data_IF_365705183679
#
_entry.id   IF_365705183679
#
_cell.length_a   1.000
_cell.length_b   1.000
_cell.length_c   1.000
_cell.angle_alpha   90.00
_cell.angle_beta   90.00
_cell.angle_gamma   90.00
#
_symmetry.space_group_name_H-M   'P 1'
#
loop_
_entity.id
_entity.type
_entity.pdbx_description
1 polymer ?
#
# COMPACT_ATOMS: atom_id res chain seq x y z
N UNK A 1 -19.07 -17.95 19.89
CA UNK A 1 -18.81 -16.75 19.26
C UNK A 1 -17.11 -16.90 19.06
N UNK A 2 -16.38 -16.74 18.22
CA UNK A 2 -14.79 -16.52 17.99
C UNK A 2 -14.54 -15.22 18.67
N UNK A 3 -13.18 -15.73 19.47
CA UNK A 3 -12.58 -14.73 20.11
C UNK A 3 -11.65 -13.51 19.10
N UNK A 4 -11.83 -12.64 19.34
CA UNK A 4 -10.97 -11.75 18.24
C UNK A 4 -9.66 -12.08 18.46
N UNK A 5 -8.38 -12.06 17.42
CA UNK A 5 -7.94 -12.05 17.84
C UNK A 5 -6.82 -11.56 16.55
N UNK A 6 -5.52 -11.27 16.46
CA UNK A 6 -4.22 -10.78 14.97
C UNK A 6 -5.10 -11.70 14.04
N UNK A 7 -5.50 -11.35 13.52
CA UNK A 7 -5.26 -12.23 11.52
C UNK A 7 -3.91 -11.69 10.70
N UNK A 8 -3.31 -12.78 10.56
CA UNK A 8 -2.18 -13.00 9.65
C UNK A 8 -3.06 -13.50 8.28
N UNK A 9 -2.51 -13.11 7.38
CA UNK A 9 -2.66 -13.34 6.00
C UNK A 9 -1.74 -13.97 4.98
N UNK A 10 -2.13 -14.91 4.14
CA UNK A 10 -1.23 -15.73 3.60
C UNK A 10 -1.05 -14.94 2.10
N UNK A 11 -0.19 -13.68 1.83
CA UNK A 11 -0.05 -12.95 0.42
C UNK A 11 -0.12 -13.79 -0.94
N UNK A 12 -0.45 -12.80 -1.57
CA UNK A 12 -0.51 -13.23 -2.89
C UNK A 12 0.73 -12.42 -3.76
N UNK A 13 1.46 -13.44 -4.30
CA UNK A 13 2.51 -13.10 -4.52
C UNK A 13 2.37 -13.09 -6.45
N UNK A 14 2.58 -11.94 -7.25
CA UNK A 14 2.63 -11.05 -8.23
C UNK A 14 3.84 -10.73 -8.67
N UNK A 15 4.25 -11.90 -10.14
CA UNK A 15 5.02 -11.71 -11.07
C UNK A 15 4.59 -10.44 -11.75
N UNK A 16 5.79 -9.78 -12.19
CA UNK A 16 5.60 -8.23 -12.49
C UNK A 16 7.36 -8.32 -13.66
N UNK A 17 7.19 -7.46 -14.77
CA UNK A 17 8.23 -7.54 -15.88
C UNK A 17 9.47 -6.57 -14.59
N UNK A 18 9.07 -5.43 -14.03
CA UNK A 18 9.82 -4.85 -13.38
C UNK A 18 10.20 -5.70 -11.74
N UNK A 19 9.61 -6.61 -11.63
CA UNK A 19 9.88 -7.34 -10.02
C UNK A 19 10.82 -7.83 -9.51
N UNK A 20 11.39 -8.35 -8.76
CA UNK A 20 12.93 -9.47 -8.31
C UNK A 20 12.27 -10.25 -7.24
N UNK A 21 13.53 -10.19 -6.27
CA UNK A 21 13.32 -10.98 -5.02
C UNK A 21 13.85 -10.15 -3.71
N UNK A 22 13.21 -9.11 -4.04
CA UNK A 22 14.07 -8.27 -2.73
C UNK A 22 13.56 -8.11 -1.62
N UNK A 23 12.08 -8.63 -1.47
CA UNK A 23 10.85 -8.86 -0.38
C UNK A 23 11.81 -10.09 0.08
N UNK A 24 12.49 -11.07 -0.04
CA UNK A 24 13.22 -12.42 0.45
C UNK A 24 14.00 -11.53 1.95
N UNK A 25 14.38 -10.48 1.53
CA UNK A 25 15.17 -10.16 2.85
C UNK A 25 14.12 -9.39 4.09
N UNK A 26 12.65 -9.25 3.90
CA UNK A 26 12.17 -9.13 4.59
C UNK A 26 11.11 -10.24 5.46
N UNK A 27 11.66 -12.13 4.80
CA UNK A 27 11.40 -13.29 5.37
C UNK A 27 10.20 -13.50 4.18
N UNK A 28 9.75 -12.93 3.33
CA UNK A 28 8.93 -13.30 2.51
C UNK A 28 9.18 -14.54 1.82
N UNK A 29 8.71 -15.85 1.92
CA UNK A 29 8.79 -17.16 0.93
C UNK A 29 8.31 -15.94 -0.57
N UNK A 30 8.48 -16.94 -1.96
CA UNK A 30 8.75 -15.94 -2.95
C UNK A 30 8.71 -17.38 -3.93
N UNK A 31 7.62 -17.63 -4.39
CA UNK A 31 7.57 -18.32 -6.22
C UNK A 31 8.83 -18.06 -6.40
N UNK A 32 9.04 -18.73 -7.57
CA UNK A 32 10.00 -18.77 -8.98
C UNK A 32 9.61 -17.59 -10.00
N UNK A 33 10.43 -16.81 -10.43
CA UNK A 33 9.98 -15.81 -11.03
C UNK A 33 10.52 -14.35 -11.01
N UNK A 34 9.97 -13.28 -10.90
CA UNK A 34 10.39 -11.64 -10.99
C UNK A 34 9.49 -10.93 -10.20
N UNK A 35 8.94 -11.12 -9.35
CA UNK A 35 7.91 -11.31 -8.15
C UNK A 35 8.10 -9.50 -7.74
N UNK A 36 7.27 -9.13 -8.42
CA UNK A 36 6.93 -7.08 -8.10
C UNK A 36 5.94 -7.05 -6.74
N UNK A 37 5.14 -7.89 -6.63
CA UNK A 37 3.83 -7.41 -5.48
C UNK A 37 3.62 -8.89 -4.53
N UNK A 38 3.98 -8.23 -3.69
CA UNK A 38 2.87 -9.33 -2.03
C UNK A 38 1.91 -8.56 -1.83
N UNK A 39 0.64 -9.15 -2.24
CA UNK A 39 -0.57 -8.46 -1.55
C UNK A 39 -1.00 -9.45 -0.41
N UNK A 40 -0.73 -8.30 0.78
CA UNK A 40 -0.17 -8.91 2.07
C UNK A 40 -1.48 -9.16 2.48
N UNK A 41 -2.55 -8.07 2.69
CA UNK A 41 -4.08 -8.03 2.87
C UNK A 41 -5.38 -7.54 1.94
N UNK A 42 -5.94 -7.98 0.98
CA UNK A 42 -6.57 -7.24 0.59
C UNK A 42 -8.16 -8.67 0.40
N UNK A 43 -9.06 -7.54 -0.15
CA UNK A 43 -10.62 -8.13 -0.47
C UNK A 43 -10.74 -7.43 -1.87
N UNK A 44 -10.19 -8.10 -2.65
CA UNK A 44 -10.20 -7.45 -4.45
C UNK A 44 -10.49 -8.93 -4.86
N UNK A 45 -11.34 -8.66 -5.77
CA UNK A 45 -11.60 -9.81 -7.15
C UNK A 45 -10.36 -10.36 -7.60
N UNK A 46 -9.47 -9.39 -7.93
CA UNK A 46 -8.01 -9.92 -8.46
C UNK A 46 -7.01 -10.86 -7.42
N UNK A 47 -7.39 -10.58 -6.40
CA UNK A 47 -6.83 -11.08 -5.21
C UNK A 47 -7.21 -10.55 -4.01
N UNK A 48 -7.52 -11.88 -3.09
CA UNK A 48 -8.38 -12.52 -1.87
C UNK A 48 -7.72 -12.97 -1.37
N UNK A 49 -6.63 -12.22 0.12
CA UNK A 49 -6.09 -12.77 0.64
C UNK A 49 -6.71 -13.74 1.80
N UNK A 50 -5.67 -14.94 2.39
CA UNK A 50 -6.54 -15.95 3.30
C UNK A 50 -5.84 -15.80 4.59
N UNK A 51 -7.01 -16.26 5.87
CA UNK A 51 -5.93 -15.81 6.98
C UNK A 51 -5.09 -17.55 6.96
N UNK A 52 -4.06 -17.42 7.54
CA UNK A 52 -3.00 -18.30 8.44
C UNK A 52 -3.26 -19.03 9.22
N UNK A 53 -3.46 -18.30 10.39
CA UNK A 53 -3.86 -18.41 11.58
C UNK A 53 -4.95 -18.89 12.72
N UNK A 54 -4.95 -19.30 13.71
CA UNK A 54 -6.38 -19.46 14.78
C UNK A 54 -7.38 -20.25 13.82
N UNK A 55 -8.42 -20.10 14.83
CA UNK A 55 -10.04 -20.81 14.19
C UNK A 55 -10.49 -20.08 12.41
N UNK A 56 -10.09 -18.99 12.44
CA UNK A 56 -10.49 -18.55 10.91
C UNK A 56 -9.52 -18.93 9.49
N UNK A 57 -8.24 -19.69 9.91
CA UNK A 57 -7.51 -19.92 9.22
C UNK A 57 -8.25 -20.87 7.86
N UNK A 58 -7.80 -20.34 6.77
CA UNK A 58 -8.41 -20.68 5.11
C UNK A 58 -9.33 -19.78 4.92
N UNK A 59 -10.09 -19.20 5.42
CA UNK A 59 -11.13 -18.40 5.04
C UNK A 59 -10.19 -16.95 4.21
N UNK A 60 -11.15 -16.50 3.33
CA UNK A 60 -10.50 -15.43 2.23
C UNK A 60 -11.05 -13.97 3.51
N UNK A 61 -10.62 -12.89 3.32
CA UNK A 61 -10.99 -11.68 4.30
C UNK A 61 -12.28 -11.29 3.61
N UNK A 62 -12.96 -11.79 2.52
CA UNK A 62 -14.78 -11.33 2.21
C UNK A 62 -15.16 -12.09 2.90
N UNK A 63 -14.83 -13.04 3.13
CA UNK A 63 -15.29 -14.21 4.27
C UNK A 63 -15.80 -14.14 5.44
N UNK A 64 -14.72 -13.31 5.71
CA UNK A 64 -14.65 -12.15 6.86
C UNK A 64 -15.23 -10.58 7.36
N UNK A 65 -15.25 -10.26 6.36
CA UNK A 65 -16.03 -9.16 6.27
C UNK A 65 -17.60 -9.34 6.34
N UNK A 66 -17.87 -10.13 5.48
CA UNK A 66 -19.24 -10.54 5.58
C UNK A 66 -19.99 -11.41 7.05
N UNK A 67 -18.93 -12.25 7.57
CA UNK A 67 -19.08 -12.69 8.55
C UNK A 67 -19.49 -12.03 9.69
N UNK A 68 -18.10 -10.81 10.24
CA UNK A 68 -18.20 -10.66 10.75
C UNK A 68 -18.34 -8.72 11.13
N UNK A 69 -18.38 -7.92 9.95
CA UNK A 69 -19.14 -7.11 9.91
C UNK A 69 -18.33 -6.10 10.72
N UNK A 70 -18.97 -5.04 11.01
CA UNK A 70 -19.02 -3.97 11.87
C UNK A 70 -17.91 -4.10 13.01
N UNK A 71 -18.36 -5.44 13.83
CA UNK A 71 -17.72 -5.88 15.40
C UNK A 71 -15.87 -6.04 14.92
N UNK A 72 -15.84 -6.36 13.51
CA UNK A 72 -14.14 -6.91 13.00
C UNK A 72 -13.50 -5.70 12.69
N UNK A 73 -14.80 -5.06 11.75
CA UNK A 73 -14.13 -3.66 11.16
C UNK A 73 -14.46 -2.69 11.53
N UNK A 74 -15.06 -2.77 12.13
CA UNK A 74 -15.67 -0.86 13.15
C UNK A 74 -16.66 -0.36 12.56
N UNK A 75 -17.20 0.57 13.05
CA UNK A 75 -18.07 1.35 12.10
C UNK A 75 -17.88 2.59 10.92
N UNK A 76 -16.92 2.56 10.78
CA UNK A 76 -15.96 3.16 9.98
C UNK A 76 -15.28 2.04 8.62
N UNK A 77 -14.59 1.25 9.57
CA UNK A 77 -13.85 0.36 7.94
C UNK A 77 -14.72 -0.93 7.77
N UNK A 78 -16.30 -0.80 8.05
CA UNK A 78 -17.35 -1.80 7.61
C UNK A 78 -18.30 -1.07 6.61
N UNK A 79 -18.29 -1.63 5.43
CA UNK A 79 -19.11 -0.87 4.38
C UNK A 79 -20.19 -1.60 3.91
N UNK A 80 -21.27 -1.35 4.24
CA UNK A 80 -22.40 -2.42 4.01
C UNK A 80 -22.80 -3.03 2.44
N UNK A 81 -22.79 -4.03 1.98
CA UNK A 81 -22.51 -4.60 0.73
C UNK A 81 -21.00 -3.96 -0.36
N UNK A 82 -20.01 -3.25 0.51
CA UNK A 82 -18.84 -3.11 -0.15
C UNK A 82 -18.09 -4.18 0.33
N UNK A 83 -17.00 -3.58 -0.32
CA UNK A 83 -15.46 -4.23 -0.11
C UNK A 83 -14.78 -4.00 1.34
N UNK A 84 -13.91 -4.59 1.79
CA UNK A 84 -12.86 -4.36 2.50
C UNK A 84 -11.94 -2.93 2.34
N UNK A 85 -11.96 -1.68 2.87
CA UNK A 85 -12.10 -0.41 2.30
C UNK A 85 -10.14 -0.42 1.77
N UNK A 86 -9.60 -1.22 2.46
CA UNK A 86 -7.60 -0.98 2.44
C UNK A 86 -7.63 -2.09 0.81
N UNK A 87 -6.33 -1.89 0.64
CA UNK A 87 -5.83 -2.91 -0.32
C UNK A 87 -3.84 -2.86 0.22
N UNK A 88 -3.51 -3.66 1.32
CA UNK A 88 -2.08 -3.16 1.36
C UNK A 88 -1.13 -4.33 1.06
N UNK A 89 0.50 -3.61 0.37
CA UNK A 89 1.11 -4.60 -0.50
C UNK A 89 2.70 -4.31 -0.53
N UNK A 90 3.42 -4.97 -0.25
CA UNK A 90 4.94 -4.78 -0.44
C UNK A 90 4.90 -5.31 -1.90
N UNK A 91 5.88 -3.99 -2.22
CA UNK A 91 6.21 -3.92 -3.78
C UNK A 91 7.85 -4.82 -3.70
N UNK A 92 8.14 -4.85 -4.75
CA UNK A 92 9.97 -4.95 -5.24
C UNK A 92 9.92 -4.44 -6.82
N UNK A 93 10.84 -2.89 -6.96
CA UNK A 93 10.58 -2.52 -7.63
C UNK A 93 12.26 -2.90 -8.02
N UNK A 94 12.74 -4.20 -9.19
CA UNK A 94 14.15 -4.37 -9.66
C UNK A 94 14.15 -3.71 -10.70
N UNK A 95 13.56 -3.08 -11.53
CA UNK A 95 13.13 -2.39 -12.73
C UNK A 95 12.36 -1.63 -12.81
N UNK A 96 12.30 0.21 -13.30
CA UNK A 96 11.45 0.75 -13.25
C UNK A 96 10.00 0.51 -13.45
N UNK A 97 8.97 1.28 -12.82
CA UNK A 97 7.53 0.85 -12.86
C UNK A 97 7.04 1.87 -13.99
N UNK A 98 5.75 1.24 -14.59
CA UNK A 98 5.23 2.25 -15.64
C UNK A 98 4.58 3.71 -15.07
N UNK A 99 4.98 4.60 -15.67
CA UNK A 99 3.99 6.00 -14.93
C UNK A 99 2.95 5.97 -15.22
N UNK A 100 2.27 6.43 -14.66
CA UNK A 100 0.77 5.75 -13.85
C UNK A 100 0.00 7.38 -13.37
N UNK A 101 -1.09 7.05 -13.38
CA UNK A 101 -1.99 7.95 -12.47
C UNK A 101 -3.04 7.41 -12.15
N UNK A 102 -3.98 7.40 -11.08
CA UNK A 102 -4.99 6.53 -10.71
C UNK A 102 -6.39 7.47 -10.31
N UNK A 103 -7.62 7.42 -10.86
CA UNK A 103 -8.83 7.68 -10.61
C UNK A 103 -9.09 8.09 -8.83
N UNK A 104 -9.87 9.53 -9.38
CA UNK A 104 -10.96 9.96 -7.85
C UNK A 104 -12.09 8.32 -7.87
N UNK A 105 -12.86 8.50 -6.40
CA UNK A 105 -14.09 7.86 -6.92
C UNK A 105 -15.59 8.20 -7.90
N UNK A 106 -15.24 9.45 -7.82
CA UNK A 106 -15.99 10.57 -9.14
C UNK A 106 -15.31 10.21 -9.98
N UNK A 107 -14.75 9.55 -10.52
CA UNK A 107 -14.68 9.19 -12.45
C UNK A 107 -15.21 8.27 -12.80
N UNK A 108 -16.34 9.27 -13.76
CA UNK A 108 -17.55 8.42 -14.61
C UNK A 108 -17.00 7.16 -15.05
N UNK A 109 -15.91 7.05 -15.53
CA UNK A 109 -15.18 5.98 -16.49
C UNK A 109 -14.84 5.12 -16.25
N UNK A 110 -14.72 4.94 -14.78
CA UNK A 110 -14.21 4.18 -13.53
C UNK A 110 -14.78 2.61 -13.61
N UNK A 111 -13.92 1.41 -13.96
CA UNK A 111 -14.36 0.08 -14.11
C UNK A 111 -15.41 0.03 -13.24
N UNK A 112 -16.55 -0.61 -13.42
CA UNK A 112 -17.77 -1.02 -12.68
C UNK A 112 -17.26 -2.24 -11.16
N UNK A 113 -17.30 -1.27 -10.59
CA UNK A 113 -17.56 -2.46 -9.19
C UNK A 113 -15.65 -1.74 -8.38
N UNK A 114 -15.66 -1.06 -9.30
CA UNK A 114 -14.04 -0.39 -8.88
C UNK A 114 -14.09 0.90 -7.80
N UNK A 115 -12.87 1.01 -7.03
CA UNK A 115 -12.83 2.54 -6.47
C UNK A 115 -11.77 3.42 -6.89
N UNK A 116 -12.00 4.35 -6.27
CA UNK A 116 -10.90 5.41 -6.42
C UNK A 116 -9.83 4.56 -5.93
N UNK A 117 -8.17 5.32 -6.15
CA UNK A 117 -6.98 4.91 -5.56
C UNK A 117 -6.10 6.06 -5.20
N UNK A 118 -6.71 6.31 -4.22
CA UNK A 118 -5.50 6.88 -3.63
C UNK A 118 -4.85 6.00 -2.69
N UNK A 119 -3.60 6.51 -2.42
CA UNK A 119 -2.58 5.41 -1.73
C UNK A 119 -1.65 6.22 -1.02
N UNK A 120 -0.83 5.44 -0.29
CA UNK A 120 0.64 5.90 0.34
C UNK A 120 1.75 5.12 0.24
N UNK A 121 3.13 5.77 -0.01
CA UNK A 121 4.25 4.66 -0.01
C UNK A 121 5.06 4.92 1.47
N UNK A 122 5.80 3.88 1.72
CA UNK A 122 7.00 3.82 2.80
C UNK A 122 8.09 3.16 2.85
N UNK A 123 9.39 3.76 1.88
CA UNK A 123 9.70 2.99 1.40
C UNK A 123 11.00 2.32 2.78
N UNK A 124 10.87 0.77 2.42
CA UNK A 124 11.30 -0.30 3.11
C UNK A 124 12.63 -0.05 3.19
N UNK A 125 12.92 -0.12 1.85
CA UNK A 125 14.68 -0.24 1.61
C UNK A 125 14.80 0.63 0.21
N UNK A 126 15.97 0.77 -0.06
CA UNK A 126 16.36 1.84 -1.24
C UNK A 126 17.99 1.37 -1.97
N UNK A 127 18.27 1.35 -2.58
CA UNK A 127 19.75 1.20 -3.26
C UNK A 127 19.99 2.72 -3.28
N UNK A 128 21.78 2.84 -3.44
CA UNK A 128 21.88 4.09 -3.66
C UNK A 128 22.01 4.57 -5.29
N UNK A 129 21.62 6.11 -4.96
CA UNK A 129 21.14 6.65 -5.78
C UNK A 129 19.47 6.40 -6.58
N UNK A 130 18.45 5.37 -5.43
CA UNK A 130 17.16 5.04 -6.15
C UNK A 130 16.46 6.62 -5.62
N UNK A 131 15.46 6.27 -6.51
CA UNK A 131 14.45 7.48 -7.12
C UNK A 131 13.24 6.93 -7.05
N UNK A 132 12.27 7.89 -7.33
CA UNK A 132 11.11 7.50 -7.72
C UNK A 132 10.29 9.04 -8.53
N UNK A 133 9.60 8.51 -9.76
CA UNK A 133 8.88 9.95 -10.46
C UNK A 133 7.65 10.21 -8.94
N UNK A 134 7.44 11.35 -8.83
CA UNK A 134 6.40 12.15 -8.42
C UNK A 134 6.28 13.62 -8.77
N UNK A 135 5.30 13.32 -9.46
CA UNK A 135 4.09 15.00 -9.79
C UNK A 135 4.96 14.99 -11.38
N UNK A 136 4.40 16.19 -11.65
CA UNK A 136 4.68 16.99 -13.13
C UNK A 136 5.52 17.84 -12.42
N UNK A 137 6.04 18.24 -13.35
CA UNK A 137 7.18 19.28 -13.73
C UNK A 137 6.14 20.36 -13.83
N UNK A 138 6.54 22.02 -12.93
CA UNK A 138 5.36 23.14 -13.13
C UNK A 138 5.48 23.12 -14.24
N UNK A 139 3.97 23.84 -14.37
CA UNK A 139 3.40 24.87 -15.81
C UNK A 139 3.46 23.31 -16.54
N UNK A 140 3.36 22.21 -16.75
CA UNK A 140 2.85 21.02 -17.63
C UNK A 140 1.29 21.09 -17.26
N UNK A 141 0.82 21.19 -18.04
CA UNK A 141 -1.13 20.85 -18.55
C UNK A 141 -1.31 20.06 -19.47
N UNK A 142 -2.66 19.91 -19.36
CA UNK A 142 -2.94 18.56 -20.53
C UNK A 142 -2.33 18.74 -21.45
N UNK A 143 -2.47 19.84 -22.57
CA UNK A 143 -2.33 20.00 -23.46
C UNK A 143 -0.67 19.55 -24.04
N UNK A 144 0.45 20.06 -22.98
CA UNK A 144 1.47 19.68 -22.78
C UNK A 144 1.94 18.83 -22.79
N UNK A 145 1.20 17.53 -21.87
CA UNK A 145 1.74 16.20 -21.12
C UNK A 145 0.85 15.26 -22.74
N UNK A 146 0.25 15.45 -22.89
CA UNK A 146 -0.72 15.15 -24.51
C UNK A 146 0.42 14.94 -25.76
N UNK A 147 1.00 15.67 -25.59
CA UNK A 147 1.77 16.58 -26.73
C UNK A 147 3.12 15.40 -26.26
N UNK A 148 3.64 15.80 -25.19
CA UNK A 148 4.69 15.02 -24.90
C UNK A 148 4.92 13.18 -24.88
N UNK A 149 3.58 12.87 -24.40
CA UNK A 149 3.32 10.88 -25.02
C UNK A 149 3.69 10.98 -25.80
N UNK A 150 2.72 11.82 -26.74
CA UNK A 150 2.59 11.62 -28.62
C UNK A 150 3.78 11.74 -29.36
N UNK A 151 5.09 12.78 -28.40
CA UNK A 151 6.51 12.96 -29.38
C UNK A 151 7.39 11.59 -28.39
N UNK A 152 6.85 10.90 -27.15
CA UNK A 152 8.07 10.11 -26.88
C UNK A 152 8.56 10.94 -25.64
N UNK A 153 8.41 11.80 -25.49
CA UNK A 153 9.33 13.36 -24.36
C UNK A 153 8.74 13.08 -23.12
N UNK A 154 7.94 12.01 -22.36
CA UNK A 154 6.79 12.35 -21.36
C UNK A 154 7.66 12.47 -20.09
N UNK A 155 9.14 12.10 -19.91
CA UNK A 155 10.43 12.13 -18.77
C UNK A 155 10.39 13.29 -18.69
N UNK A 156 10.08 14.33 -19.81
CA UNK A 156 10.81 15.66 -19.92
C UNK A 156 9.65 16.56 -19.04
N UNK A 157 8.38 15.81 -18.64
CA UNK A 157 6.99 16.51 -18.18
C UNK A 157 7.76 16.08 -16.65
N UNK A 158 8.40 15.20 -16.02
CA UNK A 158 8.03 14.27 -14.46
C UNK A 158 9.12 14.89 -13.51
N UNK A 159 8.65 14.93 -12.88
CA UNK A 159 9.61 15.20 -11.41
C UNK A 159 10.27 13.86 -10.84
N UNK A 160 11.79 14.07 -10.86
CA UNK A 160 12.09 13.04 -9.98
C UNK A 160 12.94 13.31 -8.59
N UNK A 161 12.58 12.59 -7.66
CA UNK A 161 12.89 13.20 -6.53
C UNK A 161 13.81 11.49 -5.74
N UNK A 162 15.00 11.67 -5.03
CA UNK A 162 15.61 11.22 -4.59
C UNK A 162 14.61 10.33 -3.29
N UNK A 163 15.24 9.19 -3.06
CA UNK A 163 14.90 8.45 -2.11
C UNK A 163 15.66 7.41 -0.79
N UNK A 164 15.37 7.64 0.24
CA UNK A 164 16.01 6.72 0.95
C UNK A 164 14.77 6.03 1.73
N UNK A 165 15.54 4.54 2.47
CA UNK A 165 14.87 4.27 3.60
C UNK A 165 13.92 4.67 4.41
N UNK A 166 13.28 5.04 4.51
CA UNK A 166 12.26 5.58 5.86
C UNK A 166 11.35 6.75 5.44
N UNK A 167 11.45 7.19 4.12
CA UNK A 167 10.88 8.22 4.12
C UNK A 167 9.57 7.39 3.31
N UNK A 168 8.85 8.38 3.47
CA UNK A 168 6.61 8.52 3.33
C UNK A 168 6.31 9.80 2.19
N UNK A 169 5.66 8.88 1.40
CA UNK A 169 5.03 9.45 0.44
C UNK A 169 3.25 9.18 0.66
N UNK A 170 2.81 10.45 0.52
CA UNK A 170 1.58 10.40 0.34
C UNK A 170 0.92 10.93 -1.25
N UNK A 171 0.21 9.99 -1.41
CA UNK A 171 -0.27 10.03 -3.51
C UNK A 171 -1.95 10.16 -3.84
N UNK A 172 -2.26 11.13 -3.32
CA UNK A 172 -3.77 11.06 -3.52
C UNK A 172 -3.98 10.83 -5.48
N UNK A 173 -5.12 10.70 -5.40
CA UNK A 173 -5.79 10.50 -6.76
C UNK A 173 -5.18 11.41 -7.74
N UNK A 174 -4.78 11.20 -9.09
CA UNK A 174 -4.35 12.41 -9.66
C UNK A 174 -3.20 12.72 -10.13
N UNK A 175 -2.11 12.46 -9.01
CA UNK A 175 -0.75 12.35 -9.18
C UNK A 175 -0.27 11.17 -9.68
N UNK A 176 0.80 11.78 -10.93
CA UNK A 176 1.32 11.57 -11.87
C UNK A 176 2.72 11.03 -11.54
N UNK A 177 2.60 9.22 -11.05
CA UNK A 177 3.85 8.72 -10.13
C UNK A 177 4.77 7.17 -10.62
N UNK A 178 5.77 6.94 -10.41
CA UNK A 178 6.12 5.68 -10.80
C UNK A 178 6.92 5.43 -9.40
N UNK A 179 7.33 4.42 -8.92
CA UNK A 179 8.43 3.24 -8.59
C UNK A 179 9.46 3.56 -9.21
N UNK A 180 10.82 3.72 -9.23
CA UNK A 180 11.86 3.42 -10.20
C UNK A 180 12.37 2.41 -10.02
N UNK A 181 13.14 1.79 -10.21
CA UNK A 181 14.52 0.68 -9.79
C UNK A 181 15.05 0.71 -8.61
N UNK A 182 15.34 -0.33 -8.16
CA UNK A 182 16.09 0.04 -6.46
C UNK A 182 15.34 0.16 -5.12
N UNK A 183 14.27 0.08 -5.12
CA UNK A 183 13.49 0.82 -4.06
C UNK A 183 12.30 -0.96 -3.71
N UNK A 184 12.03 -0.87 -2.18
CA UNK A 184 11.29 -1.72 -1.81
C UNK A 184 10.29 -1.19 -1.04
N UNK A 185 8.65 -0.65 -1.42
CA UNK A 185 8.18 -0.34 -0.31
C UNK A 185 6.93 -1.11 0.21
N UNK A 186 6.20 -0.36 1.52
CA UNK A 186 4.88 -0.62 1.82
C UNK A 186 4.24 0.44 0.90
N UNK A 187 2.86 -0.31 0.32
CA UNK A 187 1.76 0.34 -0.21
C UNK A 187 0.37 0.16 0.19
N UNK A 188 0.21 1.53 0.96
CA UNK A 188 -0.92 1.14 1.83
C UNK A 188 -1.93 1.73 0.85
N UNK A 189 -3.08 1.50 0.45
CA UNK A 189 -4.23 2.13 -0.69
C UNK A 189 -5.26 1.84 -0.42
N UNK A 190 -6.42 2.70 -1.24
CA UNK A 190 -7.69 2.26 -1.27
C UNK A 190 -7.95 0.61 -1.90
N UNK A 191 -8.99 -0.06 -1.72
CA UNK A 191 -8.61 -1.17 -2.18
C UNK A 191 -9.62 -1.65 -3.52
N UNK A 192 -8.61 -0.91 -4.49
CA UNK A 192 -9.04 -0.78 -5.89
C UNK A 192 -7.24 -1.24 -6.84
N UNK A 193 -7.55 -1.95 -7.98
CA UNK A 193 -6.39 -2.46 -8.68
C UNK A 193 -6.60 -1.21 -10.23
N UNK A 194 -7.73 -0.38 -9.91
CA UNK A 194 -7.44 0.58 -11.61
C UNK A 194 -6.31 1.31 -11.24
N UNK A 195 -5.52 1.02 -12.73
CA UNK A 195 -4.11 1.69 -13.09
C UNK A 195 -4.52 2.41 -14.64
N UNK A 196 -4.34 3.54 -14.38
CA UNK A 196 -4.08 4.11 -15.97
C UNK A 196 -2.82 4.88 -16.59
N UNK A 197 -2.11 3.74 -17.35
CA UNK A 197 -0.66 4.14 -17.61
C UNK A 197 -0.89 5.14 -18.90
N UNK A 198 0.58 5.88 -17.92
CA UNK A 198 1.21 7.29 -19.17
C UNK A 198 1.98 6.38 -20.46
N UNK A 199 2.66 5.52 -19.19
CA UNK A 199 4.31 5.58 -20.41
C UNK A 199 4.86 4.24 -19.38
N UNK A 200 5.44 3.11 -20.56
CA UNK A 200 5.98 1.94 -19.90
C UNK A 200 7.28 1.99 -20.88
N UNK A 201 8.16 2.35 -21.12
CA UNK A 201 9.25 2.58 -22.06
C UNK A 201 9.66 1.66 -22.96
N UNK A 202 8.29 1.55 -23.71
CA UNK A 202 7.79 0.58 -25.32
C UNK A 202 8.95 -0.63 -24.76
N UNK A 203 8.70 -1.18 -23.01
CA UNK A 203 8.76 -2.19 -23.21
C UNK A 203 8.03 -3.75 -23.10
N UNK A 204 7.98 -4.95 -23.90
CA UNK A 204 7.00 -5.94 -23.32
C UNK A 204 7.00 -6.53 -21.96
N UNK A 205 5.59 -6.81 -21.96
CA UNK A 205 5.16 -7.00 -20.95
C UNK A 205 5.11 -9.08 -20.66
N UNK A 206 5.43 -9.48 -19.62
CA UNK A 206 5.41 -11.01 -19.56
C UNK A 206 4.81 -11.75 -21.16
N UNK A 207 3.53 -11.24 -21.54
CA UNK A 207 3.47 -12.17 -22.67
C UNK A 207 3.92 -11.63 -24.08
N UNK A 208 5.31 -11.07 -23.96
CA UNK A 208 5.80 -10.54 -24.91
C UNK A 208 5.26 -9.31 -25.77
N UNK A 209 4.18 -8.79 -25.81
CA UNK A 209 3.55 -7.33 -26.17
C UNK A 209 3.61 -6.36 -25.55
N UNK A 210 3.67 -5.58 -26.02
CA UNK A 210 3.37 -3.59 -25.34
C UNK A 210 2.34 -4.08 -24.13
N UNK A 211 2.62 -3.36 -22.99
CA UNK A 211 1.26 -3.38 -22.19
C UNK A 211 0.58 -1.87 -22.62
N UNK A 212 -1.11 -2.35 -22.46
CA UNK A 212 -1.59 -1.41 -22.70
C UNK A 212 -1.29 0.41 -22.31
N UNK A 213 -1.51 1.34 -22.68
CA UNK A 213 -0.97 2.60 -22.44
C UNK A 213 -3.25 3.26 -22.33
N UNK A 214 -3.39 3.72 -21.26
CA UNK A 214 -4.47 4.71 -20.85
C UNK A 214 -4.58 6.12 -21.04
N UNK A 215 -3.75 6.64 -22.27
CA UNK A 215 -3.37 7.94 -22.60
C UNK A 215 -4.62 8.73 -22.14
N UNK A 216 -5.83 8.57 -22.76
CA UNK A 216 -7.05 9.59 -22.73
C UNK A 216 -7.71 9.88 -21.28
N UNK A 217 -7.63 8.20 -20.45
CA UNK A 217 -8.11 8.69 -19.03
C UNK A 217 -7.03 9.06 -17.95
N UNK A 218 -5.55 8.63 -18.41
CA UNK A 218 -4.82 9.36 -17.60
C UNK A 218 -5.03 10.82 -17.81
N UNK A 219 -4.84 11.26 -18.46
CA UNK A 219 -4.73 12.92 -18.93
C UNK A 219 -6.13 13.50 -18.72
N UNK A 220 -7.44 13.02 -18.50
CA UNK A 220 -8.36 13.41 -17.28
C UNK A 220 -8.57 13.17 -16.14
N UNK A 221 -7.85 12.22 -15.79
CA UNK A 221 -7.73 12.22 -14.45
C UNK A 221 -6.66 12.84 -13.73
N UNK A 222 -5.73 13.36 -14.29
CA UNK A 222 -4.43 13.53 -13.55
C UNK A 222 -4.47 15.46 -13.44
N UNK A 223 -4.38 15.80 -12.09
CA UNK A 223 -4.84 16.67 -11.21
C UNK A 223 -3.62 17.77 -11.61
N UNK A 224 -3.56 18.26 -12.78
CA UNK A 224 -2.60 19.68 -13.24
C UNK A 224 -2.26 21.01 -12.65
N UNK A 225 -3.61 21.03 -11.44
CA UNK A 225 -3.06 22.25 -10.38
C UNK A 225 -2.54 21.28 -8.88
N UNK A 226 -1.98 20.17 -9.30
CA UNK A 226 -1.90 19.66 -7.84
C UNK A 226 -2.77 18.88 -7.40
N UNK A 227 -2.55 17.17 -6.77
CA UNK A 227 -3.71 16.81 -5.94
C UNK A 227 -3.18 17.30 -4.69
N UNK A 228 -2.31 17.83 -4.02
CA UNK A 228 -1.88 17.77 -2.66
C UNK A 228 -0.51 16.79 -2.18
N UNK A 229 -0.58 15.99 -3.25
CA UNK A 229 0.80 15.05 -2.79
C UNK A 229 1.77 15.71 -1.93
N UNK A 230 2.36 15.36 -1.27
CA UNK A 230 2.95 15.27 0.08
C UNK A 230 4.40 14.29 0.46
N UNK A 231 5.30 14.60 0.82
CA UNK A 231 6.57 13.68 1.27
C UNK A 231 7.26 13.90 2.53
N UNK A 232 7.45 13.35 3.45
CA UNK A 232 8.50 13.37 4.65
C UNK A 232 9.40 12.61 4.97
N UNK A 233 10.45 13.47 5.73
CA UNK A 233 11.56 12.11 6.08
C UNK A 233 11.01 12.34 7.78
N UNK A 234 10.81 10.86 8.48
CA UNK A 234 10.00 9.99 9.23
C UNK A 234 11.83 9.79 10.40
N UNK A 235 12.13 10.37 10.44
CA UNK A 235 13.70 9.88 11.15
C UNK A 235 12.77 11.33 12.74
N UNK A 236 13.98 11.39 13.77
CA UNK A 236 13.79 11.79 15.17
C UNK A 236 12.54 11.76 15.78
N UNK A 237 11.61 10.80 15.43
CA UNK A 237 10.34 10.23 16.59
C UNK A 237 11.19 9.51 17.37
N UNK A 238 10.20 9.50 18.54
CA UNK A 238 10.40 8.95 19.82
C UNK A 238 10.03 7.71 20.01
N UNK A 239 10.60 7.02 20.81
CA UNK A 239 10.11 5.40 20.93
C UNK A 239 9.18 5.83 21.73
N UNK A 240 7.95 4.41 21.20
CA UNK A 240 6.32 3.99 21.93
C UNK A 240 5.94 5.13 21.82
N UNK A 241 5.56 5.94 20.26
CA UNK A 241 4.83 7.12 19.80
C UNK A 241 4.12 6.76 18.55
N UNK A 242 3.40 7.65 17.75
CA UNK A 242 2.45 7.24 16.91
C UNK A 242 3.10 8.93 15.77
N UNK A 243 3.85 9.07 14.44
CA UNK A 243 4.08 10.07 13.84
C UNK A 243 2.97 9.82 12.79
N UNK A 244 1.89 10.86 12.49
CA UNK A 244 1.31 10.54 11.03
C UNK A 244 2.09 10.63 10.28
N UNK A 245 1.85 9.80 8.85
CA UNK A 245 2.65 9.93 7.73
C UNK A 245 1.52 10.21 7.10
N UNK A 246 0.78 9.93 6.63
CA UNK A 246 -0.17 10.50 5.74
C UNK A 246 -1.38 10.43 6.19
N UNK A 247 -2.31 10.90 5.68
CA UNK A 247 -3.76 10.94 6.77
C UNK A 247 -4.56 12.03 5.11
N UNK A 248 -5.67 10.97 5.24
CA UNK A 248 -6.98 10.86 3.75
C UNK A 248 -8.06 10.73 4.17
N UNK A 249 -8.62 10.65 4.00
CA UNK A 249 -10.81 10.25 4.01
C UNK A 249 -10.57 9.06 4.10
N UNK A 250 -9.64 8.07 3.09
CA UNK A 250 -9.70 6.77 3.20
C UNK A 250 -8.97 6.48 4.35
N UNK A 251 -8.15 6.69 4.78
CA UNK A 251 -6.64 5.83 5.26
C UNK A 251 -6.31 7.07 6.45
N UNK A 252 -5.54 6.30 7.84
CA UNK A 252 -4.14 7.18 8.06
C UNK A 252 -3.76 6.54 8.60
N UNK A 253 -2.12 6.77 7.89
CA UNK A 253 -1.16 5.72 8.47
C UNK A 253 -0.33 6.47 9.31
N UNK A 254 0.26 5.85 10.34
CA UNK A 254 1.03 6.27 11.26
C UNK A 254 2.34 5.32 10.90
N UNK A 255 3.69 5.85 11.71
CA UNK A 255 4.65 5.24 11.62
C UNK A 255 5.05 5.07 13.69
N UNK A 256 5.60 4.31 13.87
CA UNK A 256 6.14 4.03 15.05
C UNK A 256 7.20 3.25 15.38
N UNK A 257 7.98 3.49 16.67
CA UNK A 257 9.20 2.94 16.97
C UNK A 257 9.23 2.09 18.05
N UNK A 258 9.05 0.99 17.97
CA UNK A 258 8.73 -0.03 19.80
C UNK A 258 10.67 -0.02 19.76
N UNK A 259 10.51 0.45 21.21
CA UNK A 259 11.54 0.21 21.91
C UNK A 259 11.71 -0.22 23.64
N UNK A 260 10.06 -0.32 23.94
CA UNK A 260 10.23 -0.87 24.94
C UNK A 260 8.71 -1.08 25.23
N UNK A 261 8.31 -2.24 26.19
CA UNK A 261 6.81 -2.96 25.99
C UNK A 261 5.80 -1.67 25.58
N UNK A 262 5.01 -1.70 24.28
CA UNK A 262 3.84 -0.49 23.88
C UNK A 262 3.03 -1.02 24.34
N UNK A 263 2.02 -0.54 25.16
CA UNK A 263 0.66 -0.93 25.40
C UNK A 263 -0.37 -0.08 24.64
N UNK A 264 -1.49 -0.49 23.58
CA UNK A 264 -1.87 0.14 22.64
C UNK A 264 -3.58 -0.02 22.62
N UNK A 265 -4.29 -0.31 22.44
CA UNK A 265 -5.95 -0.16 22.20
C UNK A 265 -6.61 -0.83 20.92
N UNK A 266 -7.51 -1.11 20.01
CA UNK A 266 -7.85 -0.76 19.36
C UNK A 266 -9.27 -0.01 19.76
N UNK A 267 -10.02 0.52 18.93
CA UNK A 267 -11.56 0.92 19.54
C UNK A 267 -12.94 0.29 18.55
N UNK A 268 -14.15 0.78 18.85
CA UNK A 268 -14.86 0.22 17.63
C UNK A 268 -15.55 0.97 16.69
N UNK A 269 -14.34 2.01 16.43
CA UNK A 269 -14.39 2.77 15.27
C UNK A 269 -13.93 2.25 14.10
N UNK A 270 -12.65 1.63 14.19
CA UNK A 270 -12.41 1.12 12.99
C UNK A 270 -11.04 -0.12 13.41
N UNK A 271 -10.89 -0.91 12.36
CA UNK A 271 -9.92 -2.11 12.83
C UNK A 271 -8.31 -1.12 12.27
N UNK A 272 -7.15 -2.42 12.99
CA UNK A 272 -5.72 -1.81 13.06
C UNK A 272 -5.48 -3.13 11.84
N UNK A 273 -4.58 -1.96 11.32
CA UNK A 273 -3.66 -2.72 10.29
C UNK A 273 -2.43 -2.44 10.79
N UNK A 274 -1.56 -3.55 10.73
CA UNK A 274 -0.19 -3.21 11.40
C UNK A 274 1.40 -3.65 10.40
N UNK A 275 1.76 -3.57 9.80
CA UNK A 275 2.91 -3.61 8.42
C UNK A 275 4.08 -3.96 9.99
N UNK A 276 4.83 -4.84 10.21
CA UNK A 276 6.29 -4.27 10.53
C UNK A 276 7.62 -4.42 9.74
N UNK A 277 7.90 -2.73 9.50
CA UNK A 277 8.33 -2.36 8.42
C UNK A 277 10.16 -3.19 8.98
N UNK A 278 10.79 -3.09 10.14
CA UNK A 278 12.01 -3.43 10.47
C UNK A 278 11.83 -4.12 11.63
N UNK A 279 13.03 -4.73 11.87
CA UNK A 279 13.14 -5.23 12.97
C UNK A 279 12.19 -6.53 13.70
N UNK A 280 12.66 -7.25 15.24
CA UNK A 280 11.26 -8.08 15.40
C UNK A 280 11.52 -7.34 16.76
N UNK A 281 10.03 -8.57 17.03
CA UNK A 281 9.69 -8.01 18.60
C UNK A 281 8.65 -9.64 18.57
N UNK A 282 6.76 -8.91 19.47
CA UNK A 282 5.78 -9.66 19.59
C UNK A 282 4.63 -8.52 19.89
N UNK A 283 3.70 -9.47 19.34
CA UNK A 283 2.34 -8.57 19.40
C UNK A 283 2.12 -9.91 21.00
N UNK A 284 1.24 -9.15 21.58
CA UNK A 284 0.40 -9.88 22.40
C UNK A 284 -0.65 -9.21 22.88
N UNK A 285 -1.78 -9.74 23.39
CA UNK A 285 -3.13 -9.83 23.63
C UNK A 285 -4.01 -10.44 24.40
N UNK A 286 -5.10 -9.98 25.00
CA UNK A 286 -5.88 -11.31 25.95
C UNK A 286 -6.16 -12.14 25.90
N UNK A 287 -5.78 -12.50 24.92
CA UNK A 287 -5.86 -14.23 24.07
C UNK A 287 -4.71 -14.85 23.48
N UNK A 288 -3.61 -14.21 23.49
CA UNK A 288 -2.38 -14.70 23.39
C UNK A 288 -1.13 -14.01 23.12
N UNK A 289 -0.11 -14.36 22.43
CA UNK A 289 1.04 -13.29 22.33
C UNK A 289 1.54 -14.74 21.09
N UNK A 290 1.98 -13.85 20.28
CA UNK A 290 2.95 -14.18 19.09
C UNK A 290 4.27 -13.69 18.61
N UNK A 291 5.43 -13.85 18.35
CA UNK A 291 6.53 -13.45 17.45
C UNK A 291 6.06 -12.40 16.24
N UNK A 292 7.09 -11.49 16.14
CA UNK A 292 6.85 -10.61 14.98
C UNK A 292 7.98 -10.53 14.42
N UNK A 293 8.30 -10.04 12.98
CA UNK A 293 9.07 -9.78 12.48
C UNK A 293 8.80 -9.01 10.95
N UNK A 294 9.78 -8.13 10.39
CA UNK A 294 9.94 -7.28 9.37
C UNK A 294 9.51 -8.58 8.47
N UNK A 295 8.40 -7.98 7.65
CA UNK A 295 7.56 -7.72 6.45
C UNK A 295 6.59 -8.65 6.43
N UNK A 296 5.85 -8.85 8.25
CA UNK A 296 5.04 -9.22 8.32
C UNK A 296 3.53 -8.09 8.64
N UNK A 297 2.69 -8.56 8.28
CA UNK A 297 1.04 -7.72 7.90
C UNK A 297 0.36 -8.35 9.20
N UNK A 298 -0.43 -7.73 10.03
CA UNK A 298 -1.71 -8.05 10.72
C UNK A 298 -3.03 -6.81 10.34
N UNK A 299 -4.02 -7.77 10.23
CA UNK A 299 -5.35 -7.41 10.78
C UNK A 299 -6.07 -7.58 12.21
N UNK A 300 -5.79 -6.18 13.14
CA UNK A 300 -6.72 -6.34 14.50
C UNK A 300 -7.87 -5.65 14.39
N UNK A 301 -8.76 -6.63 14.69
CA UNK A 301 -10.11 -6.70 14.76
C UNK A 301 -10.57 -5.45 15.85
N UNK A 302 -11.71 -4.95 15.43
CA UNK A 302 -11.91 -3.32 16.35
C UNK A 302 -12.14 -3.61 17.68
N UNK A 303 -12.76 -5.06 17.90
CA UNK A 303 -13.29 -5.52 19.06
C UNK A 303 -12.48 -6.51 19.65
N UNK A 304 -10.91 -6.26 19.06
CA UNK A 304 -9.74 -6.97 19.79
C UNK A 304 -9.31 -5.97 21.59
N UNK A 305 -10.10 -4.95 21.59
CA UNK A 305 -9.32 -4.17 22.73
C UNK A 305 -7.80 -4.34 22.91
N UNK A 306 -7.53 -4.18 24.33
CA UNK A 306 -6.08 -4.22 24.21
C UNK A 306 -4.74 -4.79 23.91
N UNK A 307 -3.41 -4.75 23.11
CA UNK A 307 -2.97 -5.08 22.78
C UNK A 307 -1.07 -4.40 23.18
N UNK A 308 -0.44 -5.27 23.26
CA UNK A 308 1.35 -5.13 23.50
C UNK A 308 2.17 -4.98 22.72
N UNK A 309 3.04 -4.33 22.07
CA UNK A 309 4.21 -4.15 21.09
C UNK A 309 5.34 -4.36 21.69
N UNK A 310 6.41 -5.30 21.88
CA UNK A 310 7.31 -5.35 22.45
C UNK A 310 8.60 -5.57 21.82
N UNK A 311 9.90 -5.30 22.31
CA UNK A 311 11.19 -5.91 20.79
C UNK A 311 11.70 -4.37 20.90
N UNK A 312 12.09 -5.20 19.86
CA UNK A 312 12.72 -3.39 18.57
C UNK A 312 12.50 -3.63 17.21
N UNK A 313 11.54 -2.63 17.14
CA UNK A 313 10.99 -2.88 15.48
C UNK A 313 10.13 -1.38 15.09
N UNK A 314 10.58 -1.04 13.60
CA UNK A 314 9.44 0.00 13.22
C UNK A 314 8.00 -0.42 12.85
N UNK A 315 6.97 0.16 12.52
CA UNK A 315 5.92 -0.29 12.50
C UNK A 315 5.03 0.55 12.05
N UNK A 316 4.21 -0.12 10.84
CA UNK A 316 3.22 1.07 10.49
C UNK A 316 1.91 1.02 11.12
N UNK A 317 0.76 1.52 11.41
CA UNK A 317 -0.42 1.46 11.41
C UNK A 317 -1.68 1.99 10.70
N UNK A 318 -2.39 1.63 10.10
CA UNK A 318 -3.17 1.75 9.55
C UNK A 318 -4.60 1.84 10.34
N UNK A 319 -5.53 2.38 9.87
CA UNK A 319 -7.00 3.09 10.44
C UNK A 319 -7.95 3.46 9.13
N UNK A 320 -8.93 3.19 9.34
CA UNK A 320 -9.97 4.11 8.68
C UNK A 320 -10.43 5.23 9.64
N UNK A 321 -10.03 6.89 8.84
CA UNK A 321 -10.33 8.09 9.60
C UNK A 321 -12.17 7.99 10.24
#
# INVERSE_FOLDING_TARGET
MTQAYPLQFKPEMKERIWGGRALEQFGLELPEGAIGEGWMIGDHPNGTTKVMNGELAGLGLDEIRERFGREFFGTKGYVENGRFPLLIKLLDCNDDLSIQVHPTDSYERLPKGELGKTEMWYILAAKPGAKIIYGLKDGVDRPALAAAIEEGRVMDCLQEVPVEAGDAFYIPAGTVHALCAGVVVAEIQQNSDTTYRVFDYNRPGLDGKLRELHVEDSLNVTAYEGAGASRMKTDGIGGNEWLVIAESPYFVVEKGLVRAPWKLSTTSESFVILVIAEGAGSLAWDGGKQDVKAGECFLLPANLGGYELSGSMTVLRSVTP
#
